data_IF_282386641685
#
_entry.id   IF_282386641685
#
_cell.length_a   1.000
_cell.length_b   1.000
_cell.length_c   1.000
_cell.angle_alpha   90.00
_cell.angle_beta   90.00
_cell.angle_gamma   90.00
#
_symmetry.space_group_name_H-M   'P 1'
#
loop_
_entity.id
_entity.type
_entity.pdbx_description
1 polymer ?
#
# COMPACT_ATOMS: atom_id res chain seq x y z
N UNK A 1 14.89 15.32 11.48
CA UNK A 1 13.87 14.85 11.38
C UNK A 1 14.62 14.03 9.81
N UNK A 2 14.75 13.17 9.68
CA UNK A 2 14.98 12.37 8.60
C UNK A 2 14.44 12.91 7.35
N UNK A 3 14.60 13.15 6.01
CA UNK A 3 13.71 13.49 4.94
C UNK A 3 13.15 12.14 4.35
N UNK A 4 13.90 11.03 4.56
CA UNK A 4 13.07 10.04 4.44
C UNK A 4 11.88 9.28 4.96
N UNK A 5 11.79 9.34 6.12
CA UNK A 5 10.51 8.81 7.23
C UNK A 5 9.15 9.35 6.74
N UNK A 6 8.18 8.19 6.81
CA UNK A 6 7.16 8.75 6.48
C UNK A 6 6.69 7.89 7.98
N UNK A 7 5.27 8.96 8.21
CA UNK A 7 4.67 7.95 9.51
C UNK A 7 3.57 6.89 8.58
N UNK A 8 3.68 5.94 9.56
CA UNK A 8 2.79 4.60 9.42
C UNK A 8 2.11 4.36 10.28
N UNK A 9 1.08 3.53 10.43
CA UNK A 9 0.41 2.98 11.36
C UNK A 9 0.97 1.42 12.45
N UNK A 10 0.84 1.73 13.08
CA UNK A 10 1.99 0.14 14.08
C UNK A 10 0.81 -0.37 13.77
N UNK A 11 1.19 -1.58 13.78
CA UNK A 11 0.48 -3.10 13.68
C UNK A 11 -1.00 -2.77 14.34
N UNK A 12 -0.87 -2.47 15.73
CA UNK A 12 -2.08 -2.68 16.24
C UNK A 12 -3.05 -1.78 16.06
N UNK A 13 -2.81 -0.90 15.18
CA UNK A 13 -3.53 1.05 15.00
C UNK A 13 -4.08 -0.24 13.99
N UNK A 14 -3.64 -0.98 12.81
CA UNK A 14 -4.78 -1.38 11.88
C UNK A 14 -5.70 -1.62 11.80
N UNK A 15 -6.94 -0.55 11.41
CA UNK A 15 -8.33 -1.04 11.08
C UNK A 15 -8.88 -1.59 9.64
N UNK A 16 -10.29 -2.41 10.47
CA UNK A 16 -10.72 -3.02 8.94
C UNK A 16 -11.08 -1.85 7.94
N UNK A 17 -11.86 -1.22 8.57
CA UNK A 17 -12.69 -0.11 7.89
C UNK A 17 -11.38 1.30 6.94
N UNK A 18 -10.49 1.46 7.48
CA UNK A 18 -9.56 2.26 6.41
C UNK A 18 -9.22 1.27 5.49
N UNK A 19 -8.88 0.13 5.95
CA UNK A 19 -8.25 -1.11 4.65
C UNK A 19 -9.33 -1.38 3.49
N UNK A 20 -10.29 -1.10 4.44
CA UNK A 20 -11.57 -1.26 2.86
C UNK A 20 -12.12 0.00 1.99
N UNK A 21 -12.41 0.91 3.40
CA UNK A 21 -11.98 1.98 2.21
C UNK A 21 -10.77 2.12 1.06
N UNK A 22 -9.76 2.21 1.45
CA UNK A 22 -8.24 2.11 0.51
C UNK A 22 -8.53 0.67 -0.78
N UNK A 23 -9.35 -0.05 -0.78
CA UNK A 23 -9.49 -0.65 -1.26
C UNK A 23 -10.71 -0.94 -1.93
N UNK A 24 -11.35 0.02 -1.98
CA UNK A 24 -12.99 0.19 -2.48
C UNK A 24 -12.76 1.15 -4.26
N UNK A 25 -11.20 1.45 -4.21
CA UNK A 25 -10.76 2.18 -5.54
C UNK A 25 -9.90 1.06 -6.56
N UNK A 26 -10.46 1.04 -8.01
CA UNK A 26 -9.95 0.52 -8.83
C UNK A 26 -8.22 0.01 -8.55
N UNK A 27 -7.49 1.30 -8.70
CA UNK A 27 -6.51 1.46 -8.71
C UNK A 27 -5.32 1.30 -7.99
N UNK A 28 -6.20 1.24 -6.67
CA UNK A 28 -5.35 0.89 -5.50
C UNK A 28 -5.57 -1.10 -5.11
N UNK A 29 -6.52 -1.35 -5.68
CA UNK A 29 -6.71 -2.68 -5.48
C UNK A 29 -5.50 -2.85 -6.29
N UNK A 30 -5.29 -2.99 -7.47
CA UNK A 30 -4.18 -3.32 -8.43
C UNK A 30 -3.12 -3.01 -8.08
N UNK A 31 -2.39 -2.00 -7.13
CA UNK A 31 -1.26 -1.93 -6.36
C UNK A 31 -1.42 -2.94 -6.01
N UNK A 32 -1.96 -3.13 -4.79
CA UNK A 32 -2.13 -4.46 -3.68
C UNK A 32 -1.72 -5.70 -4.52
N UNK A 33 -3.00 -5.99 -5.60
CA UNK A 33 -2.60 -7.05 -6.38
C UNK A 33 -1.09 -7.11 -6.93
N UNK A 34 -0.52 -6.40 -7.94
CA UNK A 34 0.46 -6.72 -8.28
C UNK A 34 2.08 -6.55 -6.70
N UNK A 35 1.57 -5.99 -5.73
CA UNK A 35 2.84 -6.08 -4.87
C UNK A 35 2.31 -7.49 -4.05
N UNK A 36 1.44 -8.02 -4.05
CA UNK A 36 1.12 -9.05 -3.07
C UNK A 36 1.15 -10.20 -4.33
N UNK A 37 1.92 -10.36 -5.02
CA UNK A 37 2.38 -11.21 -5.80
C UNK A 37 4.01 -11.50 -5.93
N UNK A 38 4.36 -10.35 -5.20
CA UNK A 38 6.44 -10.36 -4.73
C UNK A 38 6.30 -9.43 -3.31
N UNK A 39 5.72 -10.53 -2.54
CA UNK A 39 5.21 -9.02 -0.90
C UNK A 39 6.56 -9.22 -0.32
N UNK A 40 7.67 -9.32 -0.69
CA UNK A 40 8.99 -9.57 -0.07
C UNK A 40 9.63 -8.09 -1.02
N UNK A 41 9.31 -7.79 -1.99
CA UNK A 41 10.01 -6.19 -2.86
C UNK A 41 9.57 -5.44 -2.33
N UNK A 42 10.54 -4.85 -2.32
CA UNK A 42 9.93 -3.18 -2.64
C UNK A 42 10.22 -2.57 -3.99
N UNK A 43 9.30 -1.77 -4.61
CA UNK A 43 8.42 -1.25 -5.89
C UNK A 43 8.68 0.52 -6.16
N UNK A 44 9.52 0.96 -6.70
CA UNK A 44 9.76 2.17 -6.95
C UNK A 44 8.15 2.75 -7.04
N UNK A 45 7.57 3.67 -6.78
CA UNK A 45 6.12 4.39 -7.13
C UNK A 45 5.73 4.04 -8.03
N UNK A 46 6.58 5.35 -8.65
CA UNK A 46 6.67 5.63 -10.72
C UNK A 46 6.56 4.28 -11.38
N UNK A 47 6.87 3.08 -11.29
CA UNK A 47 7.17 2.03 -11.93
C UNK A 47 5.82 1.57 -12.09
N UNK A 48 4.41 2.03 -11.04
CA UNK A 48 3.08 1.31 -11.71
C UNK A 48 2.46 2.00 -12.95
N UNK A 49 2.47 1.52 -13.88
CA UNK A 49 1.97 1.79 -14.86
C UNK A 49 0.40 2.18 -14.43
N UNK A 50 -0.46 3.54 -13.94
CA UNK A 50 -1.83 3.20 -13.51
C UNK A 50 -2.36 4.86 -14.85
N UNK A 51 -3.66 4.93 -15.08
CA UNK A 51 -3.87 5.73 -15.89
C UNK A 51 -4.33 7.24 -15.42
N UNK A 52 -3.32 8.01 -14.56
CA UNK A 52 -4.07 8.77 -13.32
C UNK A 52 -2.69 9.70 -13.29
N UNK A 53 -3.31 11.67 -13.16
CA UNK A 53 -2.41 12.37 -12.88
C UNK A 53 -1.24 11.99 -12.08
N UNK A 54 -0.48 12.69 -11.82
CA UNK A 54 0.58 12.64 -10.95
C UNK A 54 0.13 13.23 -9.45
N UNK A 55 -0.57 13.92 -9.71
CA UNK A 55 -1.38 14.08 -8.23
C UNK A 55 -2.36 13.15 -7.36
N UNK A 56 -3.20 12.84 -8.42
CA UNK A 56 -4.08 11.80 -8.30
C UNK A 56 -3.14 10.66 -7.70
N UNK A 57 -1.89 9.76 -8.08
CA UNK A 57 -1.14 8.96 -7.97
C UNK A 57 -0.72 9.09 -6.32
N UNK A 58 -0.08 10.41 -6.18
CA UNK A 58 0.48 10.90 -5.08
C UNK A 58 -0.53 10.74 -3.78
N UNK A 59 -1.85 10.94 -4.01
CA UNK A 59 -2.96 10.54 -3.00
C UNK A 59 -3.01 8.65 -2.77
N UNK A 60 -3.26 8.30 -3.90
CA UNK A 60 -3.21 6.65 -3.55
C UNK A 60 -2.38 6.17 -2.84
N UNK A 61 -1.21 6.49 -3.34
CA UNK A 61 0.01 6.11 -2.43
C UNK A 61 -0.25 6.39 -0.47
N UNK A 62 -0.72 7.91 -0.77
CA UNK A 62 -0.97 8.17 0.66
C UNK A 62 -1.84 7.58 1.65
N UNK A 63 -2.85 7.39 0.63
CA UNK A 63 -4.21 6.47 1.31
C UNK A 63 -3.79 4.89 1.64
N UNK A 64 -3.20 4.68 0.48
CA UNK A 64 -2.27 3.15 1.27
C UNK A 64 -1.31 3.32 1.95
N UNK A 65 -0.97 4.25 2.29
CA UNK A 65 0.47 4.14 3.56
C UNK A 65 -0.48 5.12 4.95
N UNK A 66 -1.65 5.36 4.90
CA UNK A 66 -2.23 5.39 6.04
C UNK A 66 -3.20 4.31 6.54
N UNK A 67 -3.66 3.70 5.55
CA UNK A 67 -4.66 2.49 6.02
C UNK A 67 -3.55 1.87 6.34
N UNK A 68 -2.42 1.55 6.27
CA UNK A 68 -1.55 0.31 6.83
C UNK A 68 -1.85 -0.78 5.51
N UNK A 69 -1.83 -0.11 4.60
CA UNK A 69 -1.54 -1.40 3.47
C UNK A 69 -0.15 -1.68 3.03
N UNK A 70 0.62 -0.77 2.75
CA UNK A 70 2.00 -0.63 2.29
C UNK A 70 3.15 0.41 3.27
N UNK A 71 4.63 -0.10 3.54
CA UNK A 71 5.18 0.63 4.20
C UNK A 71 5.65 1.28 2.83
N UNK A 72 5.74 2.70 2.77
CA UNK A 72 6.31 3.87 2.05
C UNK A 72 7.96 4.40 2.15
N UNK A 73 8.88 4.14 1.50
CA UNK A 73 10.13 4.84 2.02
C UNK A 73 10.51 5.85 0.67
N UNK A 74 10.99 7.38 1.35
CA UNK A 74 11.66 7.95 0.15
C UNK A 74 13.06 7.98 0.26
N UNK A 75 13.61 7.65 -0.70
CA UNK A 75 15.14 7.16 -1.33
C UNK A 75 15.73 8.08 -1.59
N UNK A 76 15.08 9.72 -1.08
CA UNK A 76 15.61 10.81 -1.94
C UNK A 76 15.74 10.66 -3.24
N UNK A 77 15.95 9.62 -4.36
CA UNK A 77 15.54 9.48 -5.63
C UNK A 77 14.08 8.93 -6.18
N UNK A 78 13.49 8.41 -4.84
CA UNK A 78 12.06 8.50 -5.79
C UNK A 78 11.62 8.06 -4.54
N UNK A 79 10.33 7.31 -4.75
CA UNK A 79 9.42 6.63 -3.38
C UNK A 79 9.39 5.16 -3.55
N UNK A 80 9.87 4.57 -2.51
CA UNK A 80 9.41 2.94 -3.02
C UNK A 80 8.60 2.44 -2.18
N UNK A 81 7.56 1.64 -2.56
CA UNK A 81 6.42 0.63 -1.03
C UNK A 81 6.51 -0.48 -1.62
N UNK A 82 6.21 -1.37 -0.54
CA UNK A 82 6.05 -2.98 -0.11
C UNK A 82 4.94 -3.04 0.39
N UNK A 83 4.16 -4.33 0.18
CA UNK A 83 2.88 -4.92 0.92
C UNK A 83 3.37 -5.01 2.41
N UNK A 84 2.41 -4.77 3.60
CA UNK A 84 2.72 -4.78 4.78
C UNK A 84 2.33 -6.53 4.84
N UNK A 85 2.40 -7.23 4.30
CA UNK A 85 1.87 -8.71 4.37
C UNK A 85 1.66 -9.16 5.77
N UNK A 86 2.91 -9.48 6.23
CA UNK A 86 2.72 -9.63 7.69
C UNK A 86 1.61 -9.29 9.21
N UNK A 87 1.62 -8.26 8.95
CA UNK A 87 0.91 -6.92 9.61
C UNK A 87 0.04 -7.69 9.26
N UNK A 88 -0.80 -7.10 8.35
CA UNK A 88 -2.02 -7.27 7.47
C UNK A 88 -2.40 -8.90 7.61
N UNK A 89 -1.76 -9.90 7.84
CA UNK A 89 -2.03 -11.20 7.96
C UNK A 89 -2.50 -11.44 9.02
N UNK A 90 -1.80 -11.01 10.61
CA UNK A 90 -1.81 -11.26 11.56
C UNK A 90 -3.15 -10.39 12.27
N UNK A 91 -3.38 -9.37 11.75
CA UNK A 91 -4.59 -8.77 12.20
C UNK A 91 -6.06 -9.18 11.38
N UNK A 92 -5.51 -9.57 10.11
CA UNK A 92 -6.57 -9.81 8.95
C UNK A 92 -6.23 -11.07 7.98
N UNK A 93 -6.46 -12.13 8.86
CA UNK A 93 -6.12 -13.17 8.22
C UNK A 93 -6.87 -13.38 7.24
N UNK A 94 -6.56 -14.07 5.69
CA UNK A 94 -6.72 -14.23 4.89
C UNK A 94 -7.52 -12.88 3.81
N UNK A 95 -7.67 -11.66 4.50
CA UNK A 95 -8.49 -11.20 4.00
C UNK A 95 -7.75 -10.54 2.35
N UNK A 96 -6.51 -9.72 2.25
CA UNK A 96 -5.59 -9.46 1.16
C UNK A 96 -5.79 -10.68 0.27
N UNK A 97 -5.77 -11.71 0.60
CA UNK A 97 -5.89 -13.17 -0.50
C UNK A 97 -6.92 -12.93 -1.12
N UNK A 98 -8.17 -12.73 -0.32
CA UNK A 98 -9.93 -12.70 -0.51
C UNK A 98 -9.79 -11.38 -1.95
N UNK A 99 -9.32 -10.34 -1.05
CA UNK A 99 -9.42 -9.48 -2.00
C UNK A 99 -8.85 -9.30 -3.38
N UNK A 100 -7.69 -9.87 -3.84
CA UNK A 100 -6.90 -10.18 -4.74
C UNK A 100 -7.43 -11.11 -5.66
N UNK A 101 -8.06 -12.11 -5.20
CA UNK A 101 -8.62 -13.04 -5.84
C UNK A 101 -10.25 -12.95 -6.53
N UNK A 102 -10.57 -12.07 -5.91
CA UNK A 102 -12.04 -11.70 -6.24
C UNK A 102 -11.91 -10.58 -7.54
N UNK A 103 -10.49 -9.96 -7.40
CA UNK A 103 -10.08 -9.08 -9.13
C UNK A 103 -10.55 -7.34 -7.98
#
# INVERSE_FOLDING_TARGET
>A
MDAGELAHPGVEELAVGPILLALADENRRRVVAELSAHPDDERLCASFDLPLSKSSRTRHWRVLREAGLVHQRDAGNGLYIRLRKDDLEQRFPGLIQAVVAAG
#
